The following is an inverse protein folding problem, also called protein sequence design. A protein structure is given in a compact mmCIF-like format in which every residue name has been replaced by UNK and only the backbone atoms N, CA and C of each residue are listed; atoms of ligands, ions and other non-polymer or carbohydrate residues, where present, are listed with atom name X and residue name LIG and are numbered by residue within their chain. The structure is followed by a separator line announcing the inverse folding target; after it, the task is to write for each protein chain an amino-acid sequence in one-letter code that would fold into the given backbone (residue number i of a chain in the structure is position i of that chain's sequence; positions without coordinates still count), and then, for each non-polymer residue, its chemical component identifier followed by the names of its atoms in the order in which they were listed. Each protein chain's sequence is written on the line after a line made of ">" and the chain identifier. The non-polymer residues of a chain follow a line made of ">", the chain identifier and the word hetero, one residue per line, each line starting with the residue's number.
data_IF_057066338123
#
_entry.id   IF_057066338123
#
_cell.length_a   1.000
_cell.length_b   1.000
_cell.length_c   1.000
_cell.angle_alpha   90.00
_cell.angle_beta   90.00
_cell.angle_gamma   90.00
#
_symmetry.space_group_name_H-M   'P 1'
#
loop_
_entity.id
_entity.type
_entity.pdbx_description
1 polymer ?
#
# COMPACT_ATOMS: atom_id res chain seq x y z
N UNK A 1 -3.15 12.12 -9.65
CA UNK A 1 -3.81 11.95 -8.73
C UNK A 1 -4.82 12.90 -8.47
N UNK A 2 -6.22 12.43 -8.26
CA UNK A 2 -7.96 13.80 -8.03
C UNK A 2 -7.35 13.23 -6.58
N UNK A 3 -8.21 13.69 -5.37
CA UNK A 3 -8.51 13.98 -4.11
C UNK A 3 -9.52 12.64 -4.46
N UNK A 4 -10.66 12.56 -5.53
CA UNK A 4 -11.04 11.32 -5.24
C UNK A 4 -10.44 9.95 -5.08
N UNK A 5 -9.42 10.24 -6.19
CA UNK A 5 -8.33 8.88 -6.12
C UNK A 5 -7.68 8.73 -5.32
N UNK A 6 -7.20 9.80 -4.13
CA UNK A 6 -6.05 9.81 -3.29
C UNK A 6 -7.65 8.67 -1.95
N UNK A 7 -8.61 9.20 -1.96
CA UNK A 7 -9.69 8.57 -1.13
C UNK A 7 -9.99 7.09 -1.49
N UNK A 8 -10.12 6.84 -2.72
CA UNK A 8 -10.21 5.61 -3.09
C UNK A 8 -8.68 4.61 -2.90
N UNK A 9 -7.82 4.88 -2.90
CA UNK A 9 -6.59 4.43 -2.69
C UNK A 9 -6.20 4.56 -1.35
N UNK A 10 -6.60 5.25 -0.13
CA UNK A 10 -6.50 4.99 1.42
C UNK A 10 -7.79 3.99 1.75
N UNK A 11 -8.85 4.19 0.59
CA UNK A 11 -10.11 3.10 1.39
C UNK A 11 -9.19 1.63 1.12
N UNK A 12 -8.42 1.14 -0.21
CA UNK A 12 -8.27 0.41 -0.77
C UNK A 12 -7.47 -0.48 0.37
N UNK A 13 -5.84 0.67 0.70
CA UNK A 13 -4.77 0.39 1.55
C UNK A 13 -5.19 -0.13 3.15
N UNK A 14 -6.43 0.56 3.74
CA UNK A 14 -6.81 -0.42 5.15
C UNK A 14 -7.29 -1.78 4.70
N UNK A 15 -8.41 -1.92 3.73
CA UNK A 15 -8.77 -2.92 3.77
C UNK A 15 -7.35 -4.47 2.90
N UNK A 16 -6.69 -3.89 2.12
CA UNK A 16 -5.68 -4.56 2.40
C UNK A 16 -4.50 -5.08 3.41
N UNK A 17 -4.56 -4.14 4.35
CA UNK A 17 -4.09 -4.06 5.51
C UNK A 17 -4.75 -5.24 6.48
N UNK A 18 -6.34 -4.95 6.47
CA UNK A 18 -7.08 -5.96 7.20
C UNK A 18 -6.95 -7.41 6.36
N UNK A 19 -6.88 -7.75 4.94
CA UNK A 19 -6.52 -8.48 4.41
C UNK A 19 -5.32 -9.34 5.06
N UNK A 20 -4.23 -8.72 4.71
CA UNK A 20 -3.17 -9.38 5.41
C UNK A 20 -2.64 -9.53 6.86
N UNK A 21 -3.93 -9.19 7.29
CA UNK A 21 -3.84 -9.97 9.02
C UNK A 21 -4.79 -11.28 9.18
N UNK A 22 -4.89 -11.68 8.05
CA UNK A 22 -5.86 -13.15 8.03
C UNK A 22 -4.93 -13.83 7.83
N UNK A 23 -4.39 -15.09 9.00
CA UNK A 23 -3.96 -16.27 8.79
C UNK A 23 -4.05 -17.30 8.11
N UNK A 24 -5.37 -17.40 7.12
CA UNK A 24 -5.51 -17.97 6.14
C UNK A 24 -4.81 -18.37 4.58
N UNK A 25 -4.43 -16.98 4.57
CA UNK A 25 -3.51 -16.78 3.66
C UNK A 25 -2.32 -17.70 2.33
N UNK A 26 -2.90 -18.28 1.64
CA UNK A 26 -1.94 -18.95 0.89
C UNK A 26 -0.77 -17.87 0.26
N UNK A 27 0.55 -18.50 0.44
CA UNK A 27 1.70 -17.64 0.02
C UNK A 27 1.62 -16.25 -1.20
N UNK A 28 1.18 -17.44 -1.86
CA UNK A 28 0.45 -16.02 -3.29
C UNK A 28 -0.58 -15.16 -3.39
N UNK A 29 -1.35 -15.16 -2.34
CA UNK A 29 -2.34 -14.35 -2.06
C UNK A 29 -1.72 -13.38 -1.17
N UNK A 30 -0.41 -14.40 -0.50
CA UNK A 30 0.32 -12.87 0.52
C UNK A 30 0.97 -12.52 -0.37
N UNK A 31 1.90 -12.60 -1.10
CA UNK A 31 2.66 -12.26 -2.05
C UNK A 31 1.64 -10.91 -2.90
N UNK A 32 0.64 -11.08 -3.36
CA UNK A 32 -0.35 -10.58 -4.30
C UNK A 32 -0.91 -9.30 -3.75
N UNK A 33 -1.34 -9.58 -1.92
CA UNK A 33 -1.78 -8.25 -1.33
C UNK A 33 -0.80 -7.51 -0.97
N UNK A 34 0.40 -7.82 -0.79
CA UNK A 34 1.76 -7.28 -0.35
C UNK A 34 1.92 -6.28 -1.81
N UNK A 35 2.35 -6.93 -2.39
CA UNK A 35 1.89 -5.89 -3.97
C UNK A 35 1.62 -4.81 -4.36
N UNK A 36 0.38 -5.21 -3.85
CA UNK A 36 -0.94 -4.46 -4.21
C UNK A 36 -1.01 -3.18 -2.92
N UNK A 37 -0.98 -3.32 -1.72
CA UNK A 37 -0.19 -2.74 -0.18
C UNK A 37 0.72 -1.82 -0.44
N UNK A 38 2.12 -2.16 -1.19
CA UNK A 38 3.10 -1.91 -1.72
C UNK A 38 2.34 -0.51 -2.55
N UNK A 39 2.17 -1.00 -3.67
CA UNK A 39 1.46 0.14 -4.69
C UNK A 39 0.97 0.89 -4.59
N UNK A 40 -0.35 1.02 -3.90
CA UNK A 40 -0.91 1.56 -3.18
C UNK A 40 -0.24 2.67 -2.15
N UNK A 41 0.26 2.60 -1.15
CA UNK A 41 1.51 3.28 -0.15
C UNK A 41 2.09 4.14 -1.19
N UNK A 42 3.04 3.38 -2.11
CA UNK A 42 3.86 4.19 -2.75
C UNK A 42 2.93 5.55 -3.77
N UNK A 43 1.77 5.20 -3.86
CA UNK A 43 0.50 5.95 -5.05
C UNK A 43 0.40 7.65 -3.69
N UNK A 44 0.35 7.20 -2.74
CA UNK A 44 -0.50 7.78 -1.71
C UNK A 44 0.63 8.90 -1.26
N UNK A 45 2.09 8.35 -1.30
CA UNK A 45 3.09 8.98 -0.34
C UNK A 45 3.58 10.06 -1.65
N UNK A 46 3.41 9.70 -2.77
CA UNK A 46 3.94 10.70 -4.11
C UNK A 46 2.53 11.78 -3.22
N UNK A 47 1.32 11.40 -4.24
CA UNK A 47 0.41 12.63 -3.65
C UNK A 47 0.68 13.39 -2.51
N UNK A 48 1.08 12.71 -1.52
CA UNK A 48 1.21 13.55 -0.19
C UNK A 48 2.60 14.32 0.06
N UNK A 49 3.17 14.52 -1.40
CA UNK A 49 4.57 14.87 -1.92
C UNK A 49 5.49 14.31 -0.67
N UNK A 50 5.45 13.06 0.21
CA UNK A 50 6.51 12.34 0.83
C UNK A 50 7.34 11.32 -0.19
N UNK A 51 7.83 11.59 -1.40
CA UNK A 51 8.48 10.51 -1.89
C UNK A 51 9.49 10.10 -1.23
N UNK A 52 10.24 11.22 -0.34
CA UNK A 52 11.59 10.67 0.77
C UNK A 52 11.21 9.75 1.26
N UNK A 53 10.03 9.23 1.49
CA UNK A 53 9.32 8.13 2.45
C UNK A 53 9.76 6.78 1.80
N UNK A 54 9.76 7.04 0.76
CA UNK A 54 9.23 5.74 -0.47
C UNK A 54 11.03 4.63 -0.57
N UNK A 55 11.64 5.38 -0.40
CA UNK A 55 13.65 5.58 -1.05
C UNK A 55 14.06 5.55 0.84
N UNK A 56 13.73 5.22 1.89
CA UNK A 56 14.80 5.30 3.34
C UNK A 56 15.68 4.08 2.90
N UNK A 57 16.88 4.69 3.19
CA UNK A 57 18.13 3.89 2.50
C UNK A 57 18.99 3.14 3.28
N UNK A 58 17.72 2.93 4.66
CA UNK A 58 17.67 2.01 6.00
C UNK A 58 17.04 1.29 5.60
N UNK A 59 15.95 1.07 4.75
CA UNK A 59 15.36 0.28 4.90
C UNK A 59 15.95 -1.31 3.89
N UNK A 60 17.18 -1.75 4.64
CA UNK A 60 17.92 -3.11 3.32
C UNK A 60 18.15 -3.57 4.97
#
# INVERSE_FOLDING_TARGET
>A
MTELEYQQALARLIKGAEYLERTDLTPKQREQADKLYDELTRKILIYQGMEWAIYDPNKK
#
